data_IF_433699950753
#
_entry.id   IF_433699950753
#
_cell.length_a   1.000
_cell.length_b   1.000
_cell.length_c   1.000
_cell.angle_alpha   90.00
_cell.angle_beta   90.00
_cell.angle_gamma   90.00
#
_symmetry.space_group_name_H-M   'P 1'
#
loop_
_entity.id
_entity.type
_entity.pdbx_description
1 polymer ?
#
# COMPACT_ATOMS: atom_id res chain seq x y z
N UNK A 1 -20.86 11.71 -1.74
CA UNK A 1 -19.71 11.87 -1.13
C UNK A 1 -19.32 9.96 -1.46
N UNK A 2 -18.08 9.67 -2.50
CA UNK A 2 -18.29 8.45 -2.68
C UNK A 2 -17.01 8.12 -1.41
N UNK A 3 -17.35 7.21 -0.69
CA UNK A 3 -16.57 6.66 0.63
C UNK A 3 -15.42 5.26 -0.13
N UNK A 4 -14.25 5.59 -0.27
CA UNK A 4 -13.37 4.74 -0.44
C UNK A 4 -12.39 4.27 1.31
N UNK A 5 -12.02 2.63 1.07
CA UNK A 5 -11.50 2.43 2.31
C UNK A 5 -9.79 3.19 2.55
N UNK A 6 -9.18 3.16 1.28
CA UNK A 6 -8.16 3.86 1.04
C UNK A 6 -8.22 5.02 0.13
N UNK A 7 -7.99 6.09 -0.10
CA UNK A 7 -8.03 7.58 -0.91
C UNK A 7 -6.98 7.87 -1.36
N UNK A 8 -6.56 8.02 -2.63
CA UNK A 8 -4.94 8.73 -3.00
C UNK A 8 -5.22 9.87 -3.95
N UNK A 9 -4.37 10.78 -4.27
CA UNK A 9 -3.99 11.34 -5.32
C UNK A 9 -3.29 10.63 -6.84
N UNK A 10 -2.24 10.08 -7.08
CA UNK A 10 -1.51 9.09 -7.35
C UNK A 10 -1.30 8.02 -6.85
N UNK A 11 -1.14 6.92 -7.31
CA UNK A 11 -0.54 5.46 -7.36
C UNK A 11 0.43 5.22 -7.81
N UNK A 12 1.50 5.20 -7.74
CA UNK A 12 2.63 4.22 -8.05
C UNK A 12 3.73 3.14 -7.76
N UNK A 13 3.50 2.09 -7.89
CA UNK A 13 4.22 0.90 -7.78
C UNK A 13 5.05 0.62 -8.67
N UNK A 14 6.51 0.75 -8.36
CA UNK A 14 7.44 1.06 -9.32
C UNK A 14 9.01 0.47 -8.96
N UNK A 15 9.83 -0.16 -9.82
CA UNK A 15 11.11 -0.80 -9.51
C UNK A 15 11.52 -1.86 -9.08
N UNK A 16 10.36 -3.07 -9.78
CA UNK A 16 10.16 -3.51 -9.07
C UNK A 16 9.63 -4.07 -7.21
N UNK A 17 8.72 -3.29 -7.45
CA UNK A 17 8.15 -3.19 -6.26
C UNK A 17 6.70 -4.19 -5.90
N UNK A 18 6.21 -4.26 -4.66
CA UNK A 18 5.08 -4.94 -4.73
C UNK A 18 3.51 -4.67 -3.69
N UNK A 19 2.32 -4.12 -4.34
CA UNK A 19 1.50 -3.74 -3.77
C UNK A 19 0.93 -4.95 -3.58
N UNK A 20 0.48 -5.32 -2.21
CA UNK A 20 -0.07 -6.47 -1.81
C UNK A 20 -1.38 -6.11 -1.01
N UNK A 21 -3.05 -6.70 -1.20
CA UNK A 21 -3.68 -6.58 -0.46
C UNK A 21 -4.31 -8.20 -0.24
N UNK A 22 -4.29 -8.58 0.88
CA UNK A 22 -4.49 -10.11 1.22
C UNK A 22 -5.01 -10.37 2.46
N UNK A 23 -5.65 -11.60 2.64
CA UNK A 23 -6.40 -12.42 3.55
C UNK A 23 -7.37 -11.27 4.05
N UNK A 24 -8.03 -9.95 3.48
CA UNK A 24 -8.99 -9.01 3.98
C UNK A 24 -10.05 -9.08 3.95
N UNK A 25 -10.91 -8.12 4.71
CA UNK A 25 -12.17 -8.35 4.28
C UNK A 25 -12.98 -7.03 4.33
N UNK A 26 -13.70 -6.24 3.54
CA UNK A 26 -13.93 -5.02 3.05
C UNK A 26 -15.40 -5.16 3.24
N UNK A 27 -15.76 -4.51 3.99
CA UNK A 27 -17.53 -4.36 4.42
C UNK A 27 -18.48 -3.09 3.76
N UNK A 28 -17.79 -2.05 3.83
CA UNK A 28 -18.33 -0.73 3.76
C UNK A 28 -17.41 -0.14 3.26
N UNK A 29 -17.54 0.14 1.48
CA UNK A 29 -17.41 1.36 1.16
C UNK A 29 -17.82 1.43 -0.41
N UNK A 30 -17.52 2.61 -1.13
CA UNK A 30 -18.04 2.80 -2.66
C UNK A 30 -16.60 2.00 -3.64
N UNK A 31 -15.48 2.20 -2.93
CA UNK A 31 -14.51 1.22 -3.50
C UNK A 31 -13.48 0.93 -2.47
N UNK A 32 -12.71 -0.11 -2.45
CA UNK A 32 -11.65 -0.50 -1.70
C UNK A 32 -10.38 0.16 -1.86
N UNK A 33 -10.01 0.68 -2.99
CA UNK A 33 -8.46 1.32 -3.48
C UNK A 33 -9.54 2.42 -4.28
N UNK A 34 -9.76 4.70 -4.13
CA UNK A 34 -9.55 5.24 -4.73
C UNK A 34 -8.48 6.26 -5.12
N UNK A 35 -8.00 6.03 -6.33
CA UNK A 35 -7.19 6.76 -7.05
C UNK A 35 -7.22 7.91 -8.08
N UNK A 36 -6.56 9.18 -8.55
CA UNK A 36 -6.57 10.13 -10.11
C UNK A 36 -6.37 9.10 -10.51
N UNK A 37 -4.31 8.88 -10.69
CA UNK A 37 -3.89 8.04 -11.37
C UNK A 37 -3.48 6.08 -10.58
N UNK A 38 -2.94 4.90 -11.22
CA UNK A 38 -2.54 3.82 -10.37
C UNK A 38 -1.32 3.24 -11.95
N UNK A 39 0.14 3.93 -11.46
CA UNK A 39 0.93 3.34 -12.25
C UNK A 39 1.49 2.04 -11.99
N UNK A 40 1.99 1.08 -12.39
CA UNK A 40 2.77 -0.51 -12.06
C UNK A 40 3.65 -0.83 -13.34
N UNK A 41 4.97 -0.07 -12.90
CA UNK A 41 6.27 -0.43 -13.76
C UNK A 41 7.44 -0.71 -13.17
N UNK A 42 8.11 -1.42 -13.73
CA UNK A 42 9.34 -1.72 -13.97
C UNK A 42 9.64 -3.15 -13.19
N UNK A 43 8.81 -4.07 -13.78
CA UNK A 43 8.53 -5.29 -13.21
C UNK A 43 8.25 -5.43 -11.67
N UNK A 44 7.20 -4.45 -11.20
CA UNK A 44 5.96 -4.29 -10.23
C UNK A 44 4.99 -4.93 -10.22
N UNK A 45 4.86 -5.62 -9.20
CA UNK A 45 3.43 -6.50 -9.06
C UNK A 45 2.10 -5.88 -8.18
N UNK A 46 1.36 -5.83 -8.36
CA UNK A 46 0.15 -5.85 -7.75
C UNK A 46 -0.64 -6.75 -8.03
N UNK A 47 -1.24 -6.83 -6.48
CA UNK A 47 -2.10 -8.34 -5.73
C UNK A 47 -3.22 -7.93 -4.54
N UNK A 48 -4.06 -8.79 -5.55
CA UNK A 48 -5.17 -9.03 -4.67
C UNK A 48 -5.78 -10.39 -4.25
N UNK A 49 -5.54 -10.92 -2.90
CA UNK A 49 -5.57 -12.32 -2.68
C UNK A 49 -5.88 -12.82 -1.95
N UNK A 50 -6.95 -14.13 -1.79
CA UNK A 50 -7.75 -14.51 -0.33
C UNK A 50 -8.40 -13.09 0.44
N UNK A 51 -9.39 -12.13 -0.62
CA UNK A 51 -9.85 -11.20 0.36
C UNK A 51 -11.36 -11.10 0.17
N UNK A 52 -12.14 -10.63 1.00
CA UNK A 52 -13.76 -10.49 1.04
C UNK A 52 -14.18 -9.47 0.24
N UNK A 53 -14.60 -8.95 -0.74
CA UNK A 53 -14.86 -7.67 -1.07
C UNK A 53 -16.48 -7.38 -0.97
N UNK A 54 -17.04 -6.26 -0.15
CA UNK A 54 -18.26 -6.30 -0.33
C UNK A 54 -18.53 -4.36 -0.84
N UNK A 55 -17.99 -4.17 -1.94
CA UNK A 55 -17.72 -2.76 -2.70
C UNK A 55 -17.99 -2.74 -3.97
N UNK A 56 -18.52 -1.72 -4.18
CA UNK A 56 -18.85 -1.35 -5.54
C UNK A 56 -17.80 -1.26 -6.60
N UNK A 57 -16.31 -0.92 -6.28
CA UNK A 57 -15.27 -0.92 -7.43
C UNK A 57 -14.06 -1.46 -5.90
N UNK A 58 -13.13 -2.61 -6.45
CA UNK A 58 -12.02 -2.92 -5.85
C UNK A 58 -10.86 -1.99 -5.62
N UNK A 59 -11.08 -1.32 -7.51
CA UNK A 59 -9.94 -0.30 -7.70
C UNK A 59 -10.76 0.77 -8.43
N UNK A 60 -10.98 1.92 -8.07
CA UNK A 60 -11.82 2.93 -8.77
C UNK A 60 -10.57 4.01 -8.71
N UNK A 61 -10.56 4.42 -10.51
CA UNK A 61 -9.63 5.04 -10.98
C UNK A 61 -10.22 6.68 -11.53
N UNK A 62 -10.12 7.77 -10.93
CA UNK A 62 -10.95 8.46 -11.44
C UNK A 62 -10.72 9.42 -13.01
N UNK A 63 -9.09 9.04 -13.42
CA UNK A 63 -8.95 9.33 -14.41
C UNK A 63 -9.62 8.28 -15.29
N UNK A 64 -9.48 8.37 -16.60
CA UNK A 64 -10.43 7.34 -17.99
C UNK A 64 -8.92 6.83 -18.55
N UNK A 65 -8.04 7.18 -18.29
CA UNK A 65 -6.41 6.51 -18.89
C UNK A 65 -5.41 6.47 -17.56
N UNK A 66 -6.09 6.38 -16.06
CA UNK A 66 -5.26 6.83 -15.15
C UNK A 66 -4.62 5.55 -14.36
N UNK A 67 -5.27 4.33 -15.07
CA UNK A 67 -4.04 2.96 -15.07
C UNK A 67 -3.36 2.60 -16.00
N UNK A 68 -2.09 2.45 -15.72
CA UNK A 68 -1.38 2.18 -16.56
C UNK A 68 -0.42 1.02 -15.92
N UNK A 69 -0.04 -0.08 -16.74
CA UNK A 69 0.76 -1.03 -16.51
C UNK A 69 2.14 -1.41 -17.48
N UNK A 70 3.08 -0.89 -17.28
CA UNK A 70 4.62 -1.25 -18.23
C UNK A 70 5.61 -2.05 -17.82
N UNK A 71 6.73 -2.56 -18.64
CA UNK A 71 7.80 -3.38 -18.08
C UNK A 71 7.94 -4.52 -17.84
N UNK A 72 6.75 -5.34 -18.39
CA UNK A 72 6.54 -6.26 -17.69
C UNK A 72 5.84 -6.53 -15.87
N UNK A 73 4.84 -5.61 -15.73
CA UNK A 73 4.33 -5.35 -14.63
C UNK A 73 3.48 -6.32 -14.71
N UNK A 74 2.73 -7.10 -13.44
CA UNK A 74 1.95 -7.83 -13.38
C UNK A 74 0.34 -7.53 -12.07
N UNK A 75 -0.58 -7.60 -12.45
CA UNK A 75 -1.86 -7.62 -11.50
C UNK A 75 -2.12 -9.21 -11.64
N UNK A 76 -2.31 -9.75 -10.69
CA UNK A 76 -2.65 -11.28 -10.03
C UNK A 76 -3.91 -10.88 -8.74
N UNK A 77 -5.25 -11.11 -9.26
CA UNK A 77 -6.22 -11.43 -8.83
C UNK A 77 -6.63 -12.85 -8.57
N UNK A 78 -6.19 -13.67 -7.03
CA UNK A 78 -6.43 -14.53 -6.64
C UNK A 78 -7.15 -14.88 -5.24
N UNK A 79 -7.98 -15.98 -5.64
CA UNK A 79 -8.40 -16.60 -4.31
C UNK A 79 -9.88 -15.47 -3.59
N UNK A 80 -10.17 -14.22 -4.20
CA UNK A 80 -11.52 -13.55 -4.00
C UNK A 80 -13.07 -13.97 -3.93
N UNK A 81 -13.64 -13.37 -2.81
CA UNK A 81 -15.25 -13.37 -2.76
C UNK A 81 -15.21 -12.14 -3.20
N UNK A 82 -16.28 -11.39 -3.95
CA UNK A 82 -16.35 -10.32 -4.77
C UNK A 82 -18.29 -10.17 -4.24
N UNK A 83 -18.53 -9.94 -3.69
CA UNK A 83 -19.95 -9.49 -3.57
C UNK A 83 -20.53 -7.67 -3.45
N UNK A 84 -21.94 -7.62 -3.04
CA UNK A 84 -22.68 -6.63 -3.11
C UNK A 84 -21.72 -5.57 -2.24
N UNK A 85 -21.95 -4.55 -2.00
CA UNK A 85 -22.08 -3.69 -0.71
C UNK A 85 -23.39 -3.23 -0.38
N UNK A 86 -23.70 -3.16 1.06
CA UNK A 86 -24.71 -2.21 1.51
C UNK A 86 -25.33 -1.27 0.18
N UNK A 87 -24.81 -0.70 -0.40
CA UNK A 87 -25.49 0.48 -1.33
C UNK A 87 -25.25 0.17 -2.86
N UNK A 88 -24.67 -0.71 -3.14
CA UNK A 88 -24.48 -1.21 -4.82
C UNK A 88 -25.48 -1.93 -5.04
N UNK A 89 -25.55 -2.56 -6.27
CA UNK A 89 -26.40 -3.53 -6.92
C UNK A 89 -25.52 -4.36 -8.04
N UNK A 90 -23.97 -3.71 -7.84
CA UNK A 90 -22.99 -4.52 -8.64
C UNK A 90 -21.68 -4.37 -7.99
N UNK A 91 -20.61 -5.21 -8.75
CA UNK A 91 -19.28 -5.28 -7.32
C UNK A 91 -18.60 -5.70 -8.93
N UNK A 92 -17.28 -4.39 -9.45
CA UNK A 92 -16.48 -4.55 -10.00
C UNK A 92 -15.34 -4.51 -9.71
N UNK A 93 -13.90 -5.19 -10.79
CA UNK A 93 -12.31 -4.94 -10.21
C UNK A 93 -12.21 -3.60 -10.19
N UNK A 94 -12.33 -2.79 -11.35
CA UNK A 94 -12.29 -1.91 -11.47
C UNK A 94 -13.53 -0.82 -12.51
N UNK A 95 -13.06 0.60 -12.26
CA UNK A 95 -13.67 1.51 -13.72
C UNK A 95 -13.52 0.97 -14.62
N UNK A 96 -13.99 1.35 -15.79
CA UNK A 96 -13.95 1.39 -17.12
C UNK A 96 -12.49 2.26 -17.12
N UNK A 97 -11.38 1.89 -17.64
CA UNK A 97 -10.30 1.95 -18.08
C UNK A 97 -9.81 1.45 -19.58
N UNK A 98 -9.19 2.00 -20.02
CA UNK A 98 -8.37 1.68 -21.33
C UNK A 98 -7.11 2.07 -21.59
N UNK A 99 -5.97 0.61 -21.45
CA UNK A 99 -4.54 1.00 -20.94
C UNK A 99 -4.76 1.91 -22.30
N UNK A 100 -3.01 3.23 -22.54
CA UNK A 100 -2.41 3.44 -23.30
C UNK A 100 -1.99 2.61 -24.47
N UNK A 101 -1.59 3.27 -25.73
CA UNK A 101 -1.21 2.33 -26.68
C UNK A 101 0.06 1.41 -26.69
N UNK A 102 1.34 2.27 -25.87
CA UNK A 102 1.93 1.66 -25.15
C UNK A 102 1.71 0.28 -23.47
N UNK A 103 0.53 1.00 -23.29
CA UNK A 103 0.85 -0.41 -22.07
C UNK A 103 0.60 -1.78 -22.43
N UNK A 104 1.08 -2.79 -21.79
CA UNK A 104 0.63 -4.10 -22.12
C UNK A 104 0.55 -4.58 -20.63
N UNK A 105 -0.54 -4.63 -19.93
CA UNK A 105 -0.91 -5.37 -18.67
C UNK A 105 -1.09 -6.68 -18.71
N UNK A 106 -0.02 -7.10 -17.83
CA UNK A 106 -0.06 -9.38 -17.32
C UNK A 106 -0.81 -9.28 -16.02
N UNK A 107 -2.30 -9.62 -16.90
CA UNK A 107 -3.79 -9.57 -15.82
C UNK A 107 -3.75 -11.48 -15.41
N UNK A 108 -3.34 -11.57 -14.33
CA UNK A 108 -3.72 -13.20 -14.29
C UNK A 108 -5.43 -13.11 -12.64
N UNK A 109 -6.05 -13.95 -13.43
CA UNK A 109 -6.84 -14.31 -12.40
C UNK A 109 -7.08 -15.92 -12.40
N UNK A 110 -7.74 -16.17 -11.22
CA UNK A 110 -7.20 -17.54 -10.00
C UNK A 110 -8.02 -17.57 -9.47
N UNK A 111 -9.14 -18.65 -9.61
CA UNK A 111 -10.47 -18.78 -8.27
C UNK A 111 -10.94 -18.06 -7.44
N UNK A 112 -11.37 -17.10 -8.89
CA UNK A 112 -12.42 -15.73 -7.86
C UNK A 112 -13.43 -16.54 -8.02
N UNK A 113 -14.40 -16.00 -7.07
CA UNK A 113 -16.23 -15.88 -7.16
C UNK A 113 -16.60 -14.69 -7.21
N UNK A 114 -18.01 -14.23 -7.57
CA UNK A 114 -18.53 -13.01 -7.56
C UNK A 114 -20.05 -13.75 -7.28
N UNK A 115 -20.47 -12.91 -6.35
CA UNK A 115 -22.01 -13.16 -5.68
C UNK A 115 -22.23 -14.83 -5.86
N UNK A 116 -21.14 -15.44 -5.14
CA UNK A 116 -21.17 -17.35 -4.70
C UNK A 116 -20.90 -18.06 -6.34
N UNK A 117 -20.50 -17.11 -7.68
CA UNK A 117 -20.26 -18.18 -9.10
C UNK A 117 -19.21 -18.14 -9.18
N UNK A 118 -18.63 -19.05 -9.60
CA UNK A 118 -16.80 -18.81 -10.08
C UNK A 118 -17.05 -17.70 -11.32
N UNK A 119 -15.95 -16.89 -11.53
CA UNK A 119 -15.83 -15.73 -12.53
C UNK A 119 -15.37 -16.62 -13.36
N UNK A 120 -15.94 -16.18 -14.79
CA UNK A 120 -15.59 -17.19 -15.81
C UNK A 120 -14.86 -15.84 -17.18
N UNK A 121 -15.69 -14.76 -16.80
CA UNK A 121 -15.33 -13.71 -17.83
C UNK A 121 -15.27 -12.51 -16.91
N UNK A 122 -14.11 -12.45 -16.76
CA UNK A 122 -13.46 -10.67 -16.60
C UNK A 122 -13.87 -9.67 -16.70
N UNK A 123 -14.24 -9.47 -17.73
CA UNK A 123 -14.41 -8.96 -18.54
C UNK A 123 -16.02 -8.08 -18.19
N UNK A 124 -16.92 -9.13 -18.35
CA UNK A 124 -18.26 -9.01 -18.40
C UNK A 124 -18.45 -9.31 -16.41
N UNK A 125 -18.27 -9.96 -15.94
CA UNK A 125 -18.26 -10.03 -14.56
C UNK A 125 -17.62 -9.37 -13.66
N UNK A 126 -16.64 -8.02 -13.98
CA UNK A 126 -15.67 -7.78 -13.09
C UNK A 126 -14.93 -6.40 -13.62
N UNK A 127 -15.78 -6.03 -14.97
CA UNK A 127 -15.13 -4.61 -15.84
C UNK A 127 -14.06 -4.65 -16.08
N UNK A 128 -13.12 -5.75 -16.32
CA UNK A 128 -11.56 -5.40 -16.91
C UNK A 128 -11.64 -5.75 -18.25
N UNK A 129 -11.78 -4.34 -18.81
CA UNK A 129 -11.45 -4.47 -20.43
C UNK A 129 -10.18 -4.71 -21.23
N UNK A 130 -9.53 -5.31 -20.33
CA UNK A 130 -8.23 -6.14 -20.78
C UNK A 130 -7.92 -7.40 -20.69
N UNK A 131 -7.46 -7.97 -21.61
CA UNK A 131 -7.69 -9.69 -21.42
C UNK A 131 -6.87 -10.01 -20.16
N UNK A 132 -7.45 -10.87 -19.82
CA UNK A 132 -7.34 -11.38 -18.13
C UNK A 132 -7.17 -13.27 -18.59
N UNK A 133 -5.41 -13.68 -18.05
CA UNK A 133 -5.15 -14.99 -18.30
C UNK A 133 -6.14 -15.52 -17.15
N UNK A 134 -6.94 -16.62 -17.55
CA UNK A 134 -7.70 -17.31 -16.64
C UNK A 134 -7.10 -18.27 -16.85
N UNK A 135 -6.86 -19.17 -14.94
CA UNK A 135 -6.13 -20.23 -14.54
C UNK A 135 -7.53 -20.61 -13.90
N UNK A 136 -7.41 -22.21 -13.85
CA UNK A 136 -8.11 -22.81 -12.31
C UNK A 136 -7.57 -22.91 -11.47
N UNK A 137 -8.79 -23.20 -10.58
CA UNK A 137 -8.39 -23.49 -8.96
C UNK A 137 -7.60 -24.24 -8.95
N UNK A 138 -6.65 -24.11 -8.12
CA UNK A 138 -5.40 -25.23 -7.43
C UNK A 138 -4.13 -24.58 -8.76
N UNK A 139 -4.40 -23.89 -9.77
CA UNK A 139 -2.64 -24.05 -10.44
C UNK A 139 -1.90 -22.80 -9.37
N UNK A 140 -0.99 -23.26 -9.69
CA UNK A 140 0.54 -22.74 -8.99
C UNK A 140 1.45 -22.28 -10.01
N UNK A 141 1.24 -21.09 -10.63
CA UNK A 141 2.08 -20.15 -11.71
C UNK A 141 2.86 -19.18 -11.29
N UNK A 142 4.16 -19.46 -11.81
CA UNK A 142 5.07 -18.12 -11.28
C UNK A 142 4.62 -17.25 -11.62
N UNK A 143 3.82 -16.95 -12.52
CA UNK A 143 3.85 -15.67 -13.28
C UNK A 143 2.74 -15.65 -12.81
N UNK A 144 1.72 -16.12 -11.76
CA UNK A 144 0.43 -15.79 -11.18
C UNK A 144 0.98 -15.29 -9.87
N UNK A 145 1.03 -16.61 -9.58
CA UNK A 145 1.37 -16.60 -7.83
C UNK A 145 2.88 -16.40 -6.82
N UNK A 146 3.75 -16.04 -7.93
CA UNK A 146 5.01 -15.53 -7.11
C UNK A 146 5.36 -14.41 -7.56
N UNK A 147 5.92 -13.57 -7.19
CA UNK A 147 6.79 -12.41 -7.42
C UNK A 147 8.18 -13.01 -8.47
N UNK A 148 7.56 -13.43 -9.71
CA UNK A 148 8.38 -13.62 -10.68
C UNK A 148 9.68 -13.00 -10.68
N UNK A 149 10.11 -11.39 -10.84
CA UNK A 149 11.18 -11.09 -10.37
C UNK A 149 12.25 -11.26 -9.42
N UNK A 150 11.87 -11.81 -8.00
CA UNK A 150 12.69 -12.81 -6.79
C UNK A 150 12.29 -13.83 -6.97
N UNK A 151 11.89 -14.90 -7.71
CA UNK A 151 11.43 -16.25 -8.19
C UNK A 151 12.77 -16.92 -8.56
N UNK A 152 13.33 -18.32 -7.98
CA UNK A 152 14.30 -18.77 -8.87
C UNK A 152 13.43 -20.19 -9.56
N UNK A 153 12.22 -20.38 -9.09
CA UNK A 153 11.49 -22.14 -9.46
C UNK A 153 10.27 -22.09 -8.35
N UNK A 154 9.52 -22.64 -8.90
CA UNK A 154 8.65 -23.66 -8.23
C UNK A 154 8.62 -24.81 -7.86
N UNK A 155 8.28 -25.25 -6.57
CA UNK A 155 8.39 -26.57 -5.84
C UNK A 155 7.10 -26.92 -5.26
N UNK A 156 6.27 -28.20 -6.20
CA UNK A 156 4.93 -28.08 -5.83
C UNK A 156 4.52 -27.00 -6.26
N UNK A 157 3.82 -26.33 -5.46
CA UNK A 157 3.14 -25.19 -5.02
C UNK A 157 3.84 -24.05 -4.43
N UNK A 158 4.82 -24.16 -4.01
CA UNK A 158 5.44 -23.02 -3.21
C UNK A 158 6.57 -22.26 -4.06
N UNK A 159 6.64 -21.30 -3.79
CA UNK A 159 7.74 -20.32 -4.69
C UNK A 159 9.40 -20.27 -3.97
N UNK A 160 10.17 -20.95 -5.07
CA UNK A 160 11.57 -21.10 -4.44
C UNK A 160 11.92 -19.61 -4.68
N UNK A 161 12.33 -18.82 -3.42
CA UNK A 161 12.98 -18.01 -4.04
C UNK A 161 14.89 -17.65 -4.48
N UNK A 162 14.92 -16.31 -5.26
CA UNK A 162 16.12 -15.76 -5.82
C UNK A 162 16.55 -15.13 -4.60
N UNK A 163 18.08 -14.96 -4.60
CA UNK A 163 18.63 -13.62 -4.18
C UNK A 163 17.70 -12.49 -4.07
N UNK A 164 17.43 -12.31 -2.84
CA UNK A 164 16.98 -10.81 -2.13
C UNK A 164 15.49 -11.11 -2.11
N UNK A 165 14.83 -12.14 -2.54
CA UNK A 165 13.52 -12.80 -2.34
C UNK A 165 13.57 -13.17 -1.03
N UNK A 166 12.39 -13.43 -0.53
CA UNK A 166 11.95 -13.70 0.70
C UNK A 166 10.26 -14.00 0.70
N UNK A 167 10.16 -15.02 1.83
CA UNK A 167 8.85 -15.49 2.41
C UNK A 167 8.35 -16.14 1.35
N UNK A 168 7.07 -16.87 1.33
CA UNK A 168 6.29 -18.19 0.59
C UNK A 168 5.80 -17.66 -1.13
N UNK A 169 5.82 -16.23 -1.25
CA UNK A 169 5.76 -15.19 -2.62
C UNK A 169 6.53 -14.80 -3.30
N UNK A 170 7.83 -15.19 -2.47
CA UNK A 170 9.05 -14.59 -3.02
C UNK A 170 9.24 -12.94 -3.04
N UNK A 171 8.39 -11.83 -2.08
CA UNK A 171 8.28 -10.92 -2.07
C UNK A 171 9.80 -9.96 -2.30
N UNK A 172 10.30 -8.85 -2.64
CA UNK A 172 11.34 -8.35 -2.54
C UNK A 172 11.73 -8.39 -0.89
N UNK A 173 12.49 -8.60 -0.97
CA UNK A 173 13.47 -8.01 1.00
C UNK A 173 14.13 -7.18 0.69
N UNK A 174 14.57 -6.67 -0.08
CA UNK A 174 15.24 -5.64 -0.90
C UNK A 174 14.51 -4.49 -0.13
N UNK A 175 15.34 -3.16 0.39
CA UNK A 175 14.79 -1.70 0.38
C UNK A 175 14.91 -1.38 -1.00
N UNK A 176 14.33 -0.51 -1.25
CA UNK A 176 15.25 -0.11 -3.27
C UNK A 176 16.43 0.44 -2.29
N UNK A 177 17.22 0.26 -3.52
CA UNK A 177 18.70 0.68 -3.69
C UNK A 177 18.72 2.31 -3.83
N UNK A 178 18.07 2.99 -2.86
CA UNK A 178 18.01 4.34 -3.13
C UNK A 178 17.71 5.23 -1.77
N UNK A 179 18.15 4.67 -0.97
CA UNK A 179 18.50 4.99 0.61
C UNK A 179 19.70 5.94 0.36
N UNK A 180 19.98 5.85 -0.55
CA UNK A 180 21.94 6.65 -0.41
C UNK A 180 22.48 6.34 0.78
N UNK A 181 23.85 6.99 1.31
CA UNK A 181 24.21 7.26 2.94
C UNK A 181 22.61 6.79 3.65
N UNK A 182 22.79 6.12 4.20
CA UNK A 182 21.97 5.57 5.77
C UNK A 182 23.22 6.83 6.53
N UNK A 183 22.46 8.14 6.91
CA UNK A 183 23.00 8.88 7.98
C UNK A 183 23.99 8.08 9.15
N UNK A 184 25.06 8.10 8.90
CA UNK A 184 26.36 7.77 9.76
C UNK A 184 26.17 8.14 10.94
N UNK A 185 26.21 7.50 11.83
CA UNK A 185 25.87 7.62 13.42
C UNK A 185 27.01 8.53 14.26
N UNK A 186 27.43 9.34 13.15
CA UNK A 186 28.40 10.94 14.12
C UNK A 186 28.14 12.13 13.23
N UNK A 187 27.00 12.20 12.33
CA UNK A 187 26.19 13.05 11.94
C UNK A 187 25.97 13.70 13.52
N UNK A 188 26.50 14.84 13.87
CA UNK A 188 26.19 15.73 15.08
C UNK A 188 25.39 16.62 14.54
N UNK A 189 23.80 15.89 14.83
CA UNK A 189 23.07 16.73 14.46
C UNK A 189 21.77 16.86 15.66
N UNK A 190 22.09 18.45 16.06
CA UNK A 190 21.24 18.50 16.81
C UNK A 190 19.69 18.60 16.24
N UNK A 191 19.42 18.71 15.03
CA UNK A 191 18.31 18.31 14.11
C UNK A 191 17.10 17.51 14.27
N UNK A 192 17.28 16.06 14.18
CA UNK A 192 16.15 15.24 14.73
C UNK A 192 16.76 14.23 15.61
N UNK A 193 14.87 14.25 16.76
CA UNK A 193 15.35 13.88 18.02
C UNK A 193 15.06 12.32 17.77
N UNK A 194 16.05 10.82 17.29
CA UNK A 194 15.50 10.17 17.79
C UNK A 194 15.58 9.63 19.43
N UNK A 195 14.10 8.66 19.18
CA UNK A 195 13.58 7.28 20.67
C UNK A 195 14.07 5.93 19.87
N UNK A 196 15.04 5.98 20.87
CA UNK A 196 15.51 4.48 20.97
C UNK A 196 14.88 3.38 21.93
N UNK A 197 14.58 2.09 21.64
CA UNK A 197 13.69 1.36 22.90
C UNK A 197 12.53 1.74 23.56
N UNK A 198 12.23 0.86 24.86
CA UNK A 198 11.21 1.19 25.55
C UNK A 198 9.52 1.44 25.11
N UNK A 199 9.26 1.74 25.95
CA UNK A 199 7.40 2.01 26.16
C UNK A 199 7.27 3.37 26.29
N UNK A 200 6.52 3.66 24.68
CA UNK A 200 5.71 5.32 25.10
C UNK A 200 4.31 5.08 24.98
N UNK A 201 3.27 6.40 25.64
CA UNK A 201 2.07 6.43 25.72
C UNK A 201 1.93 7.56 25.18
N UNK A 202 2.92 8.73 24.57
CA UNK A 202 3.03 9.86 23.98
C UNK A 202 4.01 10.44 23.22
N UNK A 203 3.53 10.91 22.30
CA UNK A 203 5.18 12.49 22.15
C UNK A 203 5.31 13.39 22.39
N UNK A 204 5.93 13.95 23.17
CA UNK A 204 5.96 15.41 23.38
C UNK A 204 6.40 16.60 22.10
N UNK A 205 5.58 17.72 22.42
CA UNK A 205 6.09 18.94 21.31
C UNK A 205 7.45 19.03 21.33
N UNK A 206 7.50 19.35 19.47
CA UNK A 206 8.76 19.14 19.01
C UNK A 206 9.52 20.53 19.40
N UNK A 207 10.19 20.80 19.56
CA UNK A 207 11.28 22.01 20.00
C UNK A 207 11.45 22.59 18.86
N UNK A 208 11.15 24.03 19.08
CA UNK A 208 11.43 25.03 17.85
C UNK A 208 12.46 24.78 16.56
N UNK A 209 12.15 24.46 15.50
CA UNK A 209 13.49 23.98 14.55
C UNK A 209 13.72 22.78 14.27
N UNK A 210 12.94 21.73 15.10
CA UNK A 210 13.02 20.28 14.96
C UNK A 210 12.65 19.56 13.28
N UNK A 211 13.56 19.10 12.53
CA UNK A 211 13.32 18.98 11.23
C UNK A 211 13.10 17.31 11.36
N UNK A 212 12.25 17.26 12.03
CA UNK A 212 12.10 15.28 11.98
C UNK A 212 12.00 14.57 13.56
N UNK A 213 11.11 13.44 13.42
CA UNK A 213 11.27 12.79 14.54
C UNK A 213 11.65 11.21 13.92
N UNK A 214 12.08 10.70 15.26
CA UNK A 214 12.57 9.09 14.60
C UNK A 214 12.61 8.15 16.07
N UNK A 215 11.58 6.99 15.57
CA UNK A 215 11.45 6.16 16.93
C UNK A 215 12.48 4.59 16.16
N UNK A 216 12.95 4.07 17.12
CA UNK A 216 13.60 2.57 16.70
C UNK A 216 13.27 1.60 17.85
N UNK A 217 12.71 0.27 17.66
CA UNK A 217 12.27 -0.50 18.60
C UNK A 217 11.56 -0.12 19.75
N UNK A 218 10.92 0.98 19.40
CA UNK A 218 9.60 1.48 20.52
C UNK A 218 8.25 1.19 20.65
N UNK A 219 7.65 0.62 21.40
CA UNK A 219 6.48 -0.19 21.81
C UNK A 219 5.52 1.13 22.46
N UNK A 220 4.63 1.57 21.48
CA UNK A 220 3.53 2.42 21.48
C UNK A 220 2.37 2.24 22.40
N UNK A 221 2.09 2.27 23.63
CA UNK A 221 0.72 1.69 24.47
C UNK A 221 -0.69 2.51 24.17
N UNK A 222 -0.46 3.83 23.61
CA UNK A 222 -1.57 4.44 23.00
C UNK A 222 -1.01 4.91 21.35
N UNK A 223 -2.44 5.24 20.62
CA UNK A 223 -2.65 5.75 19.85
C UNK A 223 -2.12 7.23 19.67
N UNK A 224 -1.28 7.52 18.59
CA UNK A 224 -0.41 8.55 18.98
C UNK A 224 -1.04 9.54 17.75
N UNK A 225 -1.04 11.14 17.94
CA UNK A 225 -1.32 12.10 17.10
C UNK A 225 -0.14 12.92 17.03
N UNK A 226 0.77 12.79 15.36
CA UNK A 226 1.73 13.88 15.20
C UNK A 226 1.04 14.81 14.40
N UNK A 227 1.21 16.01 14.54
CA UNK A 227 0.07 17.28 14.41
C UNK A 227 1.55 17.69 13.76
N UNK A 228 1.63 18.31 12.47
CA UNK A 228 3.26 18.59 11.92
C UNK A 228 2.74 20.66 11.86
N UNK A 229 1.74 21.05 12.42
CA UNK A 229 1.60 22.03 12.62
C UNK A 229 2.82 22.94 13.43
N UNK A 230 2.50 22.03 14.57
CA UNK A 230 3.84 21.87 15.47
C UNK A 230 5.87 21.89 15.02
N UNK A 231 5.34 21.99 13.88
CA UNK A 231 7.05 21.35 13.19
C UNK A 231 6.85 22.90 12.78
N UNK A 232 8.06 23.94 13.03
CA UNK A 232 8.02 25.35 12.51
C UNK A 232 9.12 24.81 11.34
N UNK A 233 9.01 24.51 10.38
CA UNK A 233 9.61 24.27 9.01
C UNK A 233 8.92 25.01 7.69
N UNK A 234 9.36 26.31 7.77
CA UNK A 234 8.92 26.74 6.03
C UNK A 234 10.21 26.67 5.27
N UNK A 235 9.52 25.69 4.19
CA UNK A 235 10.76 25.85 3.50
C UNK A 235 11.51 23.92 3.08
N UNK A 236 11.85 23.29 4.13
CA UNK A 236 12.27 22.11 4.18
C UNK A 236 11.47 20.82 4.80
N UNK A 237 11.92 19.84 3.95
CA UNK A 237 11.47 18.48 4.51
C UNK A 237 11.65 17.90 5.69
N UNK A 238 10.36 17.93 6.17
CA UNK A 238 10.39 17.08 7.77
C UNK A 238 10.36 15.61 7.62
N UNK A 239 11.03 14.88 8.13
CA UNK A 239 12.22 13.39 8.12
C UNK A 239 10.87 12.37 9.44
N UNK A 240 9.94 11.83 9.24
CA UNK A 240 9.43 11.09 10.38
C UNK A 240 9.62 9.59 10.02
N UNK A 241 10.45 9.23 11.11
CA UNK A 241 10.96 7.54 11.14
C UNK A 241 10.28 6.89 11.94
N UNK A 242 9.69 5.50 11.47
CA UNK A 242 9.57 4.31 12.65
C UNK A 242 10.11 3.19 11.84
N UNK A 243 11.00 2.65 13.14
CA UNK A 243 11.58 1.49 12.69
C UNK A 243 11.54 0.47 13.50
N UNK A 244 10.77 -0.98 13.04
CA UNK A 244 10.65 -1.71 14.00
C UNK A 244 9.80 -1.62 15.49
N UNK A 245 8.96 -0.43 14.98
CA UNK A 245 7.92 -0.12 16.30
C UNK A 245 6.97 -1.01 16.50
N UNK A 246 6.02 -1.14 17.45
CA UNK A 246 4.45 -2.06 17.63
C UNK A 246 3.80 -0.57 17.91
N UNK A 247 2.83 -0.20 17.61
CA UNK A 247 1.66 0.95 17.17
C UNK A 247 0.65 0.03 17.52
N UNK A 248 -0.35 0.94 18.59
CA UNK A 248 -1.10 0.91 18.84
C UNK A 248 -2.18 1.68 17.62
N UNK A 249 -1.26 2.76 17.39
CA UNK A 249 -2.20 3.50 16.22
C UNK A 249 -1.44 4.67 16.03
N UNK A 250 -1.21 5.00 14.68
CA UNK A 250 -0.95 6.20 14.27
C UNK A 250 -1.47 7.50 13.57
N UNK A 251 -1.26 8.52 13.59
CA UNK A 251 -2.64 9.40 12.92
C UNK A 251 -1.27 10.60 12.38
N UNK A 252 -0.92 11.00 11.33
CA UNK A 252 -0.15 12.26 10.92
C UNK A 252 -1.22 13.48 10.22
N UNK A 253 -0.78 14.34 10.67
CA UNK A 253 -1.48 15.78 10.53
C UNK A 253 -0.71 16.66 9.77
N UNK A 254 -1.06 16.52 8.05
CA UNK A 254 -0.31 17.36 7.16
C UNK A 254 -0.48 19.34 7.41
N UNK A 255 0.83 20.12 7.28
CA UNK A 255 1.07 21.48 7.70
C UNK A 255 1.03 22.02 6.23
N UNK A 256 1.32 21.40 5.32
CA UNK A 256 1.78 22.03 3.73
C UNK A 256 2.84 21.82 3.68
N UNK A 257 3.96 21.56 4.32
CA UNK A 257 5.28 21.47 4.78
C UNK A 257 5.48 19.86 3.62
N UNK A 258 6.57 19.78 3.41
CA UNK A 258 7.05 18.71 2.63
C UNK A 258 7.41 17.68 3.47
N UNK A 259 7.06 16.44 3.38
CA UNK A 259 7.45 15.29 4.43
C UNK A 259 7.73 13.83 4.24
N UNK A 260 8.60 13.49 4.48
CA UNK A 260 9.04 12.13 4.01
C UNK A 260 8.83 11.60 5.58
N UNK A 261 7.72 10.27 5.79
CA UNK A 261 7.48 9.25 6.06
C UNK A 261 7.77 7.83 5.90
N UNK A 262 8.33 6.90 6.99
CA UNK A 262 9.17 5.76 6.57
C UNK A 262 8.53 4.83 7.69
N UNK A 263 7.59 3.96 7.81
CA UNK A 263 7.04 2.70 8.78
C UNK A 263 7.99 1.71 8.25
N UNK A 264 9.15 1.57 8.77
CA UNK A 264 9.41 0.17 8.45
C UNK A 264 9.68 -0.75 9.36
N UNK A 265 9.71 -2.05 9.42
CA UNK A 265 9.60 -3.45 9.75
C UNK A 265 9.06 -3.05 11.17
N UNK A 266 8.22 -2.32 11.17
CA UNK A 266 7.07 -2.22 12.65
C UNK A 266 5.93 -2.73 12.51
N UNK A 267 5.08 -3.50 13.82
CA UNK A 267 3.90 -3.83 13.73
C UNK A 267 3.00 -2.82 14.37
N UNK A 268 1.60 -3.03 13.49
CA UNK A 268 0.83 -2.24 14.06
C UNK A 268 -0.56 -3.04 14.94
N UNK A 269 -0.22 -3.38 16.09
CA UNK A 269 -1.38 -4.12 16.51
C UNK A 269 -3.02 -3.98 17.08
N UNK A 270 -3.26 -3.11 16.88
CA UNK A 270 -5.18 -2.57 16.92
C UNK A 270 -5.72 -1.81 16.45
N UNK A 271 -5.19 -0.60 16.04
CA UNK A 271 -5.76 0.40 15.20
C UNK A 271 -5.42 0.64 13.66
N UNK A 272 -5.33 1.87 13.45
CA UNK A 272 -4.64 2.39 11.90
C UNK A 272 -3.68 3.40 11.69
N UNK A 273 -2.93 3.27 10.72
CA UNK A 273 -2.28 4.49 10.34
C UNK A 273 -3.18 5.52 9.62
N UNK A 274 -3.09 6.74 10.11
CA UNK A 274 -4.00 7.76 9.40
C UNK A 274 -2.76 8.78 9.01
N UNK A 275 -3.35 9.25 7.43
CA UNK A 275 -2.53 10.62 6.94
C UNK A 275 -3.66 12.02 7.02
N UNK A 276 -3.84 12.91 7.38
CA UNK A 276 -4.87 13.64 7.86
C UNK A 276 -4.36 15.34 7.01
N UNK A 277 -4.82 15.92 6.21
CA UNK A 277 -4.74 17.67 6.07
C UNK A 277 -3.36 17.55 4.81
N UNK A 278 -3.41 18.92 4.86
CA UNK A 278 -2.03 19.07 3.69
C UNK A 278 -0.55 19.07 3.52
N UNK A 279 -0.10 17.74 2.51
CA UNK A 279 1.35 17.99 2.28
C UNK A 279 1.92 18.53 1.03
N UNK A 280 2.94 18.92 1.58
CA UNK A 280 3.62 19.84 0.50
C UNK A 280 4.12 19.07 -0.72
N UNK A 281 4.54 19.48 -1.81
CA UNK A 281 4.72 18.84 -3.13
C UNK A 281 5.73 17.97 -2.95
N UNK A 282 6.13 16.98 -3.51
CA UNK A 282 6.99 15.92 -3.51
C UNK A 282 7.51 15.28 -2.00
N UNK A 283 5.93 15.21 -1.01
CA UNK A 283 6.30 14.36 -0.04
C UNK A 283 6.41 13.04 -0.29
N UNK A 284 6.21 12.40 0.56
CA UNK A 284 7.22 10.74 0.06
C UNK A 284 6.53 9.79 1.41
N UNK A 285 5.63 8.81 1.52
CA UNK A 285 5.32 7.98 2.77
C UNK A 285 5.22 6.40 2.34
N UNK A 286 5.93 6.03 2.72
CA UNK A 286 6.60 4.36 3.05
C UNK A 286 6.57 4.11 4.14
N UNK A 287 5.61 2.60 3.76
CA UNK A 287 5.48 1.74 4.45
C UNK A 287 6.00 0.29 4.24
N UNK A 288 7.04 -0.02 4.79
CA UNK A 288 7.64 -1.48 4.23
C UNK A 288 7.81 -2.36 5.28
N UNK A 289 7.86 -3.57 5.36
CA UNK A 289 8.54 -4.96 5.78
C UNK A 289 7.30 -4.77 7.16
N UNK A 290 6.20 -4.33 7.32
CA UNK A 290 5.26 -4.03 7.92
C UNK A 290 4.26 -4.41 8.36
N UNK A 291 3.85 -5.26 9.92
CA UNK A 291 2.15 -5.57 9.63
C UNK A 291 1.66 -5.47 10.22
N UNK A 292 0.39 -5.26 9.57
CA UNK A 292 -0.34 -4.31 10.33
C UNK A 292 -2.07 -5.12 10.48
N UNK A 293 -2.35 -5.55 11.84
CA UNK A 293 -2.95 -5.89 12.66
C UNK A 293 -4.17 -5.23 12.78
N UNK A 294 -5.15 -4.99 12.75
CA UNK A 294 -6.25 -3.81 12.59
C UNK A 294 -7.38 -4.33 13.35
N UNK A 295 -8.34 -3.36 14.26
CA UNK A 295 -9.63 -3.93 14.43
C UNK A 295 -10.18 -2.76 14.36
N UNK A 296 -9.61 -1.96 13.44
CA UNK A 296 -10.93 -0.58 12.93
C UNK A 296 -11.15 -1.29 10.89
N UNK A 297 -12.05 -0.64 10.67
CA UNK A 297 -12.71 -0.82 9.24
C UNK A 297 -11.19 -1.01 8.11
N UNK A 298 -10.05 -0.22 8.48
CA UNK A 298 -9.35 0.22 7.74
C UNK A 298 -8.09 0.03 8.40
N UNK A 299 -6.94 -0.63 7.83
CA UNK A 299 -5.49 -0.64 8.09
C UNK A 299 -4.42 0.69 7.98
N UNK A 300 -4.83 1.53 6.60
CA UNK A 300 -4.69 2.59 6.59
C UNK A 300 -5.64 3.04 5.73
N UNK A 301 -5.32 5.04 6.35
CA UNK A 301 -6.62 5.68 6.02
C UNK A 301 -5.90 6.92 5.90
N UNK A 302 -6.47 8.04 4.58
CA UNK A 302 -6.38 9.17 3.70
C UNK A 302 -7.30 10.22 4.04
N UNK A 303 -7.51 10.82 5.20
CA UNK A 303 -8.48 12.14 5.55
C UNK A 303 -8.16 13.64 4.89
N UNK A 304 -8.79 13.86 4.14
CA UNK A 304 -8.90 14.73 3.47
C UNK A 304 -6.99 15.29 2.91
N UNK A 305 -6.29 14.38 2.74
CA UNK A 305 -5.01 14.20 1.93
C UNK A 305 -4.46 15.08 0.68
N UNK A 306 -4.38 16.20 0.82
CA UNK A 306 -4.25 16.99 -0.47
C UNK A 306 -2.14 17.19 -0.53
N UNK A 307 -1.75 17.02 -2.06
CA UNK A 307 -0.48 17.44 -2.13
C UNK A 307 -0.32 18.53 -2.97
N UNK A 308 -0.13 19.87 -2.15
CA UNK A 308 -0.58 21.02 -2.10
C UNK A 308 1.16 22.16 -2.44
#
# INVERSE_FOLDING_TARGET
MYEGACVFGDVVVAGGSVLQIMSSTFRLGFAMLIATTLTVAGGSWLVHRDNEFRTAYIVYVTNYYGMVFRDRSVWSILDNNLTYGSYSTFTCMTTKWSPPSDSRPIIYGVCNEVIGSPVTDYQDDLNIWTPVTVLDCGACTVDAVCFAARTSSISGCECVCAAGGYGDTCLPAAVPDGLGPLPLPDARDTEVRCVHGGSISSVDVPDPGMRGLCFVNVTFTAAIVLDLLYFTAPQQTLNITLLQCVLVGLSIRGSVARVHVSVTFSMLDSGALEFEGDFGVSSQILVAGSTLLTTSSHAILFVKFFLV
#
